data_IF_226494114382
#
_entry.id   IF_226494114382
#
_cell.length_a   1.000
_cell.length_b   1.000
_cell.length_c   1.000
_cell.angle_alpha   90.00
_cell.angle_beta   90.00
_cell.angle_gamma   90.00
#
_symmetry.space_group_name_H-M   'P 1'
#
loop_
_entity.id
_entity.type
_entity.pdbx_description
1 polymer ?
#
# COMPACT_ATOMS: atom_id res chain seq x y z
N UNK A 1 -10.20 38.43 -21.57
CA UNK A 1 -10.68 36.98 -20.76
C UNK A 1 -12.23 36.98 -20.51
N UNK A 2 -12.64 35.61 -20.91
CA UNK A 2 -14.14 35.48 -20.39
C UNK A 2 -14.56 35.68 -19.29
N UNK A 3 -15.61 36.69 -19.05
CA UNK A 3 -15.64 37.37 -17.45
C UNK A 3 -16.33 36.27 -16.64
N UNK A 4 -15.52 35.82 -15.47
CA UNK A 4 -16.38 35.14 -14.48
C UNK A 4 -15.82 33.80 -14.99
N UNK A 5 -14.79 33.52 -15.73
CA UNK A 5 -13.89 32.27 -16.13
C UNK A 5 -12.47 32.15 -15.28
N UNK A 6 -12.13 30.61 -13.96
CA UNK A 6 -11.24 30.67 -13.70
C UNK A 6 -10.26 30.66 -14.40
N UNK A 7 -9.06 31.76 -13.98
CA UNK A 7 -7.83 31.90 -14.52
C UNK A 7 -6.82 30.85 -14.47
N UNK A 8 -6.58 29.40 -14.19
CA UNK A 8 -6.02 28.83 -14.23
C UNK A 8 -6.64 27.74 -15.06
N UNK A 9 -8.10 27.25 -15.03
CA UNK A 9 -9.27 26.81 -16.34
C UNK A 9 -8.58 27.66 -17.46
N UNK A 10 -8.92 29.04 -18.13
CA UNK A 10 -8.84 29.73 -19.03
C UNK A 10 -7.28 29.50 -19.65
N UNK A 11 -5.98 29.34 -18.65
CA UNK A 11 -4.97 29.58 -19.15
C UNK A 11 -4.84 27.86 -19.92
N UNK A 12 -4.96 27.00 -19.24
CA UNK A 12 -4.96 25.73 -19.61
C UNK A 12 -5.76 25.50 -21.11
N UNK A 13 -6.34 26.17 -20.86
CA UNK A 13 -7.36 26.01 -22.63
C UNK A 13 -6.83 26.51 -23.59
N UNK A 14 -6.25 27.96 -23.32
CA UNK A 14 -5.62 28.54 -24.81
C UNK A 14 -4.12 28.12 -24.47
N UNK A 15 -3.07 27.00 -23.60
CA UNK A 15 -1.85 26.58 -24.01
C UNK A 15 -2.35 25.25 -24.44
N UNK A 16 -3.80 24.86 -24.24
CA UNK A 16 -3.34 23.79 -25.56
C UNK A 16 -3.05 23.62 -26.53
N UNK A 17 -2.72 22.46 -26.92
CA UNK A 17 -2.11 22.47 -28.41
C UNK A 17 -3.14 22.58 -29.76
N UNK A 18 -4.36 22.28 -29.39
CA UNK A 18 -5.63 22.32 -30.73
C UNK A 18 -5.75 24.01 -30.78
N UNK A 19 -5.71 24.75 -29.30
CA UNK A 19 -5.80 26.90 -29.45
C UNK A 19 -4.40 27.02 -30.12
N UNK A 20 -3.13 26.58 -29.95
CA UNK A 20 -2.31 27.05 -30.21
C UNK A 20 -1.97 26.92 -32.29
N UNK A 21 -2.67 25.46 -32.63
CA UNK A 21 -2.40 25.17 -33.99
C UNK A 21 -3.35 26.28 -34.61
N UNK A 22 -4.77 26.30 -33.94
CA UNK A 22 -6.12 27.86 -34.36
C UNK A 22 -5.14 28.71 -34.61
N UNK A 23 -4.40 29.32 -33.41
CA UNK A 23 -3.91 30.38 -33.55
C UNK A 23 -2.87 30.61 -34.43
N UNK A 24 -2.47 29.09 -34.78
CA UNK A 24 -0.73 29.70 -35.71
C UNK A 24 0.66 29.78 -34.67
N UNK A 25 0.48 29.70 -33.30
CA UNK A 25 1.14 30.61 -32.85
C UNK A 25 1.72 29.49 -31.81
N UNK A 26 2.96 29.13 -31.60
CA UNK A 26 4.22 28.20 -30.53
C UNK A 26 4.49 29.09 -29.69
N UNK A 27 3.19 28.72 -28.34
CA UNK A 27 3.90 29.64 -27.40
C UNK A 27 5.06 29.11 -26.08
N UNK A 28 5.53 27.53 -26.54
CA UNK A 28 6.51 27.85 -26.05
C UNK A 28 8.04 28.21 -26.68
N UNK A 29 7.55 28.58 -28.01
CA UNK A 29 9.06 29.33 -28.59
C UNK A 29 8.95 31.09 -28.03
N UNK A 30 7.69 31.49 -28.10
CA UNK A 30 7.32 32.96 -27.70
C UNK A 30 7.96 33.01 -25.97
N UNK A 31 7.78 31.96 -25.09
CA UNK A 31 8.13 31.91 -24.25
C UNK A 31 9.88 32.10 -23.80
N UNK A 32 10.27 31.32 -25.06
CA UNK A 32 11.66 31.06 -24.85
C UNK A 32 12.39 32.30 -25.37
N UNK A 33 11.60 32.97 -26.36
CA UNK A 33 12.49 34.85 -26.74
C UNK A 33 12.08 35.58 -25.48
N UNK A 34 11.15 35.40 -24.47
CA UNK A 34 10.95 36.48 -23.89
C UNK A 34 11.79 36.99 -22.88
N UNK A 35 11.54 37.83 -21.89
CA UNK A 35 12.25 38.52 -21.34
C UNK A 35 12.37 37.68 -19.52
N UNK A 36 11.14 36.89 -19.78
CA UNK A 36 10.79 36.41 -18.64
C UNK A 36 11.45 35.24 -18.46
N UNK A 37 12.01 34.26 -19.24
CA UNK A 37 12.86 33.10 -19.81
C UNK A 37 14.14 33.59 -19.08
N UNK A 38 14.76 34.57 -19.50
CA UNK A 38 15.68 35.20 -19.51
C UNK A 38 16.16 35.70 -17.55
N UNK A 39 15.08 35.82 -16.89
CA UNK A 39 15.26 36.52 -15.90
C UNK A 39 15.31 35.37 -14.78
N UNK A 40 14.20 34.53 -15.35
CA UNK A 40 14.21 32.52 -14.69
C UNK A 40 15.33 32.22 -14.80
N UNK A 41 16.15 32.32 -16.05
CA UNK A 41 17.55 31.10 -16.55
C UNK A 41 18.88 32.11 -15.06
N UNK A 42 18.38 33.52 -14.94
CA UNK A 42 19.42 34.30 -14.05
C UNK A 42 19.12 34.03 -12.76
N UNK A 43 17.88 33.71 -12.56
CA UNK A 43 17.56 33.36 -11.14
C UNK A 43 18.11 31.47 -10.68
N UNK A 44 17.71 30.64 -11.62
CA UNK A 44 18.43 29.37 -11.64
C UNK A 44 19.82 29.25 -11.62
N UNK A 45 20.35 30.27 -12.23
CA UNK A 45 21.76 29.88 -12.15
C UNK A 45 22.53 30.62 -10.86
N UNK A 46 21.90 31.24 -10.01
CA UNK A 46 22.33 32.34 -9.02
C UNK A 46 21.72 31.14 -7.98
N UNK A 47 20.90 30.64 -8.30
CA UNK A 47 20.21 29.21 -6.83
C UNK A 47 21.71 28.64 -6.90
N UNK A 48 21.92 27.63 -8.29
CA UNK A 48 22.95 27.08 -8.62
C UNK A 48 24.13 27.22 -7.97
N UNK A 49 24.74 28.27 -8.48
CA UNK A 49 26.02 29.24 -7.80
C UNK A 49 25.91 29.45 -6.35
N UNK A 50 24.94 29.34 -5.55
CA UNK A 50 24.49 29.76 -4.41
C UNK A 50 24.67 27.77 -3.72
N UNK A 51 24.31 26.85 -4.25
CA UNK A 51 24.31 25.69 -3.55
C UNK A 51 25.82 24.70 -4.10
N UNK A 52 26.99 25.66 -4.31
CA UNK A 52 28.02 25.23 -4.43
C UNK A 52 28.96 25.57 -2.98
N UNK A 53 28.59 26.50 -2.11
CA UNK A 53 28.95 26.48 -1.17
C UNK A 53 28.36 26.49 -0.01
N UNK A 54 26.51 25.97 0.37
CA UNK A 54 26.48 25.48 1.18
C UNK A 54 26.00 23.38 0.96
N UNK A 55 26.63 23.03 1.92
CA UNK A 55 26.38 21.10 1.38
C UNK A 55 25.62 21.12 0.72
N UNK A 56 25.78 20.47 0.00
CA UNK A 56 24.74 19.77 -0.90
C UNK A 56 23.77 19.16 -0.47
N UNK A 57 22.33 19.23 -0.59
CA UNK A 57 20.83 18.77 0.23
C UNK A 57 21.27 17.55 -0.01
N UNK A 58 22.13 16.82 -0.35
CA UNK A 58 21.88 15.11 -0.90
C UNK A 58 22.28 14.57 0.73
N UNK A 59 20.68 14.79 0.84
CA UNK A 59 20.16 13.92 2.31
C UNK A 59 21.28 13.04 2.58
N UNK A 60 22.01 13.00 3.72
CA UNK A 60 23.14 11.77 3.94
C UNK A 60 22.48 10.66 4.43
N UNK A 61 21.55 10.00 4.55
CA UNK A 61 20.22 8.91 4.16
C UNK A 61 19.66 8.94 2.84
N UNK A 62 19.68 7.72 2.85
CA UNK A 62 18.95 7.05 1.78
C UNK A 62 17.49 6.82 2.37
N UNK A 63 17.21 6.92 3.63
CA UNK A 63 16.05 6.57 3.88
C UNK A 63 15.58 7.31 5.21
N UNK A 64 14.81 8.07 5.36
CA UNK A 64 14.43 9.07 6.48
C UNK A 64 14.60 8.26 7.64
N UNK A 65 14.45 6.93 7.76
CA UNK A 65 14.59 6.58 8.94
C UNK A 65 14.92 4.93 9.05
N UNK A 66 15.99 4.24 10.03
CA UNK A 66 16.29 3.07 10.19
C UNK A 66 15.45 1.82 9.75
N UNK A 67 15.70 0.25 9.50
CA UNK A 67 14.95 -0.36 8.47
C UNK A 67 14.43 -1.08 10.06
N UNK A 68 14.45 -0.91 11.10
CA UNK A 68 13.64 -1.35 12.41
C UNK A 68 12.78 -0.53 12.48
N UNK A 69 12.76 0.82 12.72
CA UNK A 69 11.88 1.86 13.02
C UNK A 69 10.74 1.38 11.95
N UNK A 70 10.86 1.70 10.56
CA UNK A 70 10.15 1.21 9.31
C UNK A 70 9.03 -0.05 9.87
N UNK A 71 10.07 -1.25 10.30
CA UNK A 71 9.74 -2.48 10.68
C UNK A 71 8.29 -2.65 11.97
N UNK A 72 8.80 -1.60 12.57
CA UNK A 72 8.09 -1.44 13.74
C UNK A 72 6.61 -0.48 13.33
N UNK A 73 6.78 0.31 12.76
CA UNK A 73 6.14 1.03 12.22
C UNK A 73 5.24 0.56 10.80
N UNK A 74 5.71 -0.25 10.51
CA UNK A 74 4.69 -1.42 9.33
C UNK A 74 3.71 -2.17 10.08
N UNK A 75 4.52 -2.99 11.87
CA UNK A 75 3.43 -3.77 12.00
C UNK A 75 2.45 -3.02 13.28
N UNK A 76 2.69 -2.01 13.39
CA UNK A 76 1.99 -0.90 14.15
C UNK A 76 0.79 -0.74 13.36
N UNK A 77 1.52 -0.77 12.04
CA UNK A 77 -0.01 0.08 11.22
C UNK A 77 -1.14 -1.25 10.66
N UNK A 78 -0.11 -2.54 10.66
CA UNK A 78 -1.00 -3.88 10.18
C UNK A 78 -1.45 -4.28 11.66
N UNK A 79 -1.30 -4.29 12.71
CA UNK A 79 -1.78 -4.30 13.89
C UNK A 79 -3.33 -3.57 14.25
N UNK A 80 -3.16 -2.24 14.30
CA UNK A 80 -4.56 -1.08 13.95
C UNK A 80 -5.35 -1.55 12.96
N UNK A 81 -4.74 -1.76 11.64
CA UNK A 81 -5.75 -2.33 10.60
C UNK A 81 -6.57 -3.30 10.93
N UNK A 82 -5.87 -4.58 11.43
CA UNK A 82 -6.43 -5.68 12.40
C UNK A 82 -7.58 -5.78 12.76
N UNK A 83 -7.40 -4.81 14.00
CA UNK A 83 -8.01 -4.58 14.97
C UNK A 83 -9.30 -3.18 14.93
N UNK A 84 -9.10 -2.36 13.83
CA UNK A 84 -10.42 -1.34 13.09
C UNK A 84 -10.92 -2.23 11.75
N UNK A 85 -10.66 -3.30 11.57
CA UNK A 85 -11.42 -4.82 11.02
C UNK A 85 -12.31 -5.64 11.93
N UNK A 86 -12.53 -5.83 13.28
CA UNK A 86 -13.03 -6.61 14.02
C UNK A 86 -13.77 -7.94 13.63
N UNK A 87 -15.32 -7.28 13.23
CA UNK A 87 -15.64 -8.35 12.42
C UNK A 87 -15.44 -9.91 11.92
N UNK A 88 -14.04 -9.14 11.19
CA UNK A 88 -13.36 -10.57 10.13
C UNK A 88 -12.79 -11.13 10.59
N UNK A 89 -11.92 -10.98 11.70
CA UNK A 89 -11.04 -11.35 12.53
C UNK A 89 -11.88 -11.96 13.58
N UNK A 90 -12.68 -11.48 14.38
CA UNK A 90 -13.30 -12.18 15.05
C UNK A 90 -14.15 -13.31 14.80
N UNK A 91 -15.06 -13.40 13.31
CA UNK A 91 -15.22 -14.24 12.96
C UNK A 91 -14.45 -15.89 12.71
N UNK A 92 -13.14 -15.08 12.26
CA UNK A 92 -12.48 -16.09 11.78
C UNK A 92 -11.94 -16.83 13.38
N UNK A 93 -11.58 -15.98 14.60
CA UNK A 93 -11.42 -16.91 15.92
C UNK A 93 -12.53 -17.84 16.22
N UNK A 94 -13.26 -16.97 16.22
CA UNK A 94 -14.73 -17.77 16.71
C UNK A 94 -14.84 -19.52 16.09
N UNK A 95 -14.86 -19.00 14.75
CA UNK A 95 -14.81 -20.45 14.13
C UNK A 95 -14.08 -21.28 14.37
N UNK A 96 -12.41 -21.01 14.15
CA UNK A 96 -11.61 -21.63 14.89
C UNK A 96 -11.74 -21.98 16.43
N UNK A 97 -12.18 -21.55 17.46
CA UNK A 97 -12.64 -22.13 18.76
C UNK A 97 -14.10 -23.41 18.33
N UNK A 98 -14.56 -23.02 17.49
CA UNK A 98 -16.20 -23.74 17.74
C UNK A 98 -16.01 -25.16 16.82
N UNK A 99 -14.66 -24.81 15.34
CA UNK A 99 -14.22 -25.94 14.75
C UNK A 99 -13.12 -27.28 15.65
N UNK A 100 -12.36 -26.23 16.51
CA UNK A 100 -11.47 -27.15 17.92
C UNK A 100 -12.66 -27.83 18.57
N UNK A 101 -13.45 -27.56 19.23
CA UNK A 101 -14.72 -27.74 20.18
C UNK A 101 -14.85 -29.05 19.87
N UNK A 102 -15.88 -28.97 18.25
CA UNK A 102 -16.06 -30.21 17.45
C UNK A 102 -15.79 -31.15 17.30
N UNK A 103 -14.25 -31.03 16.92
CA UNK A 103 -13.26 -32.01 16.94
C UNK A 103 -13.14 -33.08 18.17
N UNK A 104 -12.50 -31.50 19.23
CA UNK A 104 -12.13 -32.19 20.63
C UNK A 104 -13.42 -32.85 21.07
N UNK A 105 -14.97 -33.04 20.75
CA UNK A 105 -15.50 -33.88 21.32
C UNK A 105 -15.91 -35.03 20.62
N UNK A 106 -15.45 -34.51 19.15
CA UNK A 106 -15.95 -36.19 18.16
C UNK A 106 -14.75 -37.19 18.05
N UNK A 107 -13.30 -36.80 18.40
CA UNK A 107 -12.35 -37.42 18.76
C UNK A 107 -12.40 -37.84 20.39
N UNK A 108 -13.30 -37.30 21.18
CA UNK A 108 -12.95 -37.68 22.84
C UNK A 108 -12.98 -39.06 23.25
N UNK A 109 -13.92 -39.48 22.68
CA UNK A 109 -14.11 -40.64 23.07
C UNK A 109 -13.34 -42.22 22.16
N UNK A 110 -13.24 -41.86 21.11
CA UNK A 110 -12.04 -42.52 19.99
C UNK A 110 -10.48 -42.29 20.79
N UNK A 111 -9.70 -41.00 21.46
CA UNK A 111 -8.69 -41.21 21.76
C UNK A 111 -8.48 -41.73 22.89
N UNK A 112 -9.80 -42.12 23.93
CA UNK A 112 -9.63 -42.80 25.33
C UNK A 112 -9.69 -44.30 25.07
N UNK A 113 -10.03 -45.12 23.91
CA UNK A 113 -9.71 -46.45 23.82
C UNK A 113 -8.92 -46.43 22.39
N UNK A 114 -7.70 -46.39 22.50
CA UNK A 114 -6.97 -47.14 21.46
C UNK A 114 -6.43 -48.27 21.27
N UNK A 115 -7.18 -49.52 20.65
CA UNK A 115 -7.16 -51.05 21.08
C UNK A 115 -6.44 -51.62 20.39
N UNK A 116 -6.46 -50.98 19.03
CA UNK A 116 -5.51 -51.37 17.51
C UNK A 116 -4.84 -50.33 17.14
N UNK A 117 -3.61 -51.22 15.78
CA UNK A 117 -2.62 -49.90 15.45
C UNK A 117 -3.78 -49.40 14.43
N UNK A 118 -4.55 -49.60 13.61
CA UNK A 118 -5.35 -49.12 12.66
C UNK A 118 -6.23 -48.09 13.45
N UNK A 119 -6.70 -47.99 14.87
CA UNK A 119 -7.42 -47.08 15.54
C UNK A 119 -6.49 -45.37 16.15
N UNK A 120 -5.19 -45.94 15.95
CA UNK A 120 -3.81 -45.12 16.54
C UNK A 120 -3.57 -44.30 14.56
N UNK A 121 -3.59 -45.11 13.57
CA UNK A 121 -3.66 -44.45 12.68
C UNK A 121 -4.71 -43.19 12.07
N UNK A 122 -6.11 -43.89 12.27
CA UNK A 122 -7.03 -42.93 12.28
C UNK A 122 -7.57 -41.77 13.27
N UNK A 123 -6.58 -41.76 14.20
CA UNK A 123 -6.54 -40.59 15.15
C UNK A 123 -5.47 -39.53 14.70
N UNK A 124 -4.60 -40.06 14.29
CA UNK A 124 -2.96 -39.15 13.95
C UNK A 124 -3.68 -38.59 12.42
N UNK A 125 -4.05 -39.64 11.70
CA UNK A 125 -4.87 -38.94 10.30
C UNK A 125 -5.81 -38.06 10.19
N UNK A 126 -6.82 -38.41 11.35
CA UNK A 126 -7.26 -37.11 11.66
C UNK A 126 -7.13 -35.83 12.38
N UNK A 127 -5.93 -35.67 13.22
CA UNK A 127 -5.24 -34.73 13.46
C UNK A 127 -4.44 -33.85 12.63
N UNK A 128 -4.09 -34.65 11.59
CA UNK A 128 -3.31 -34.20 10.15
C UNK A 128 -4.10 -33.52 9.82
N UNK A 129 -5.41 -34.34 9.26
CA UNK A 129 -6.44 -33.06 8.88
C UNK A 129 -7.23 -32.51 9.01
N UNK A 130 -7.50 -31.98 10.44
CA UNK A 130 -8.35 -31.30 10.95
C UNK A 130 -7.21 -29.61 11.07
N UNK A 131 -5.45 -30.05 11.52
CA UNK A 131 -4.55 -29.07 11.30
C UNK A 131 -4.16 -28.56 10.33
N UNK A 132 -4.05 -29.47 8.67
CA UNK A 132 -4.04 -28.96 7.21
C UNK A 132 -5.30 -28.11 7.09
N UNK A 133 -6.37 -28.71 7.21
CA UNK A 133 -7.80 -27.76 6.53
C UNK A 133 -7.59 -26.56 6.73
N UNK A 134 -7.74 -26.19 8.47
CA UNK A 134 -7.85 -25.53 9.20
C UNK A 134 -6.72 -23.93 9.13
N UNK A 135 -5.64 -24.78 8.84
CA UNK A 135 -4.13 -24.16 8.02
C UNK A 135 -4.75 -23.31 6.59
N UNK A 136 -5.32 -24.47 5.82
CA UNK A 136 -5.65 -23.79 4.74
C UNK A 136 -6.74 -22.73 4.77
N UNK A 137 -7.82 -22.72 5.71
CA UNK A 137 -8.71 -21.67 5.95
C UNK A 137 -7.99 -20.42 6.12
N UNK A 138 -7.06 -20.28 7.19
CA UNK A 138 -6.37 -19.85 7.63
C UNK A 138 -5.75 -18.76 6.79
N UNK A 139 -4.70 -19.70 5.96
CA UNK A 139 -3.97 -18.62 4.94
C UNK A 139 -4.80 -18.20 3.54
N UNK A 140 -6.01 -18.67 3.17
CA UNK A 140 -6.65 -18.15 1.95
C UNK A 140 -7.51 -16.54 2.48
N UNK A 141 -7.73 -16.41 3.91
CA UNK A 141 -8.52 -15.40 4.21
C UNK A 141 -7.16 -14.29 4.48
N UNK A 142 -6.12 -14.35 4.34
CA UNK A 142 -4.88 -13.52 4.24
C UNK A 142 -4.68 -13.15 2.87
N UNK A 143 -5.08 -14.07 1.90
CA UNK A 143 -4.99 -13.65 0.41
C UNK A 143 -5.76 -12.98 -0.30
N UNK A 144 -6.62 -12.70 0.33
CA UNK A 144 -8.11 -11.61 0.15
C UNK A 144 -7.98 -10.28 0.38
N UNK A 145 -6.82 -10.23 1.39
CA UNK A 145 -6.96 -8.90 1.76
C UNK A 145 -5.20 -7.72 1.66
N UNK A 146 -4.69 -9.12 1.25
CA UNK A 146 -3.30 -8.30 0.46
C UNK A 146 -3.60 -7.18 -0.87
N UNK A 147 -4.43 -7.70 -1.80
CA UNK A 147 -4.13 -6.25 -3.10
C UNK A 147 -5.01 -5.26 -2.93
N UNK A 148 -5.74 -5.14 -1.76
CA UNK A 148 -6.27 -3.74 -1.19
C UNK A 148 -5.87 -2.82 -0.35
N UNK A 149 -4.65 -3.82 0.27
CA UNK A 149 -3.76 -2.71 1.24
C UNK A 149 -2.45 -2.23 -0.01
N UNK A 150 -2.38 -3.28 -0.91
CA UNK A 150 -1.54 -3.23 -1.94
C UNK A 150 -1.82 -1.94 -3.03
N UNK A 151 -2.91 -1.89 -2.92
CA UNK A 151 -3.52 -0.49 -3.94
C UNK A 151 -3.31 0.58 -3.14
N UNK A 152 -3.76 0.44 -1.87
CA UNK A 152 -3.80 1.72 -1.12
C UNK A 152 -2.62 2.12 -0.57
N UNK A 153 -1.61 1.11 -0.48
CA UNK A 153 0.01 1.95 -0.42
C UNK A 153 0.30 2.50 -2.09
N UNK A 154 0.31 2.08 -3.19
CA UNK A 154 0.63 2.10 -4.21
C UNK A 154 0.14 3.60 -4.48
N UNK A 155 -1.39 4.37 -4.30
CA UNK A 155 -1.82 5.45 -4.26
C UNK A 155 -0.45 6.44 -3.39
N UNK A 156 -0.47 6.20 -1.82
CA UNK A 156 0.32 6.97 -0.93
C UNK A 156 1.79 6.83 -1.34
N UNK A 157 2.14 6.29 -2.13
CA UNK A 157 3.68 6.56 -2.59
C UNK A 157 3.66 6.97 -4.26
N UNK A 158 2.63 7.55 -4.88
CA UNK A 158 2.19 8.55 -5.96
C UNK A 158 2.14 9.81 -5.82
N UNK A 159 1.63 10.54 -4.36
CA UNK A 159 1.27 11.72 -3.66
C UNK A 159 2.79 12.37 -3.14
#
# INVERSE_FOLDING_TARGET
MKENTNPATWLLDITSRSSEDKLGVDLAQIYKESSLFKENNIVIEKMRGTSSETEELTSSRRYAQTGWGQFKACLWKQQLSYWRNPSYNLTRIMFMCLTSVICGVLFWEKAKKINTQQDLFNVLGSMYTVVLFTGINNCSTVLLLQPKEMSSTAKDLLK
#
